data_IF_506745776033
#
_entry.id   IF_506745776033
#
_cell.length_a   1.000
_cell.length_b   1.000
_cell.length_c   1.000
_cell.angle_alpha   90.00
_cell.angle_beta   90.00
_cell.angle_gamma   90.00
#
_symmetry.space_group_name_H-M   'P 1'
#
loop_
_entity.id
_entity.type
_entity.pdbx_description
1 polymer ?
#
# COMPACT_ATOMS: atom_id res chain seq x y z
N UNK A 1 11.10 1.73 -17.53
CA UNK A 1 11.17 2.42 -16.31
C UNK A 1 10.47 3.07 -16.36
N UNK A 2 9.27 3.30 -15.24
CA UNK A 2 8.82 4.33 -15.40
C UNK A 2 9.02 5.28 -14.13
N UNK A 3 9.29 6.16 -15.10
CA UNK A 3 10.25 8.12 -13.35
C UNK A 3 9.07 8.11 -12.98
N UNK A 4 8.62 7.73 -11.63
CA UNK A 4 7.78 8.25 -10.92
C UNK A 4 8.14 9.74 -10.09
N UNK A 5 7.21 10.85 -10.00
CA UNK A 5 7.74 11.79 -9.59
C UNK A 5 6.30 12.36 -8.62
N UNK A 6 6.11 13.23 -7.37
CA UNK A 6 5.08 13.16 -6.65
C UNK A 6 5.31 14.97 -6.12
N UNK A 7 3.63 14.73 -6.58
CA UNK A 7 2.72 16.21 -6.37
C UNK A 7 2.43 16.22 -5.56
N UNK A 8 1.93 17.34 -4.58
CA UNK A 8 1.14 16.98 -3.68
C UNK A 8 0.59 15.54 -3.20
N UNK A 9 1.72 14.95 -2.63
CA UNK A 9 1.45 14.18 -1.91
C UNK A 9 1.00 12.83 -2.65
N UNK A 10 1.12 12.62 -3.69
CA UNK A 10 0.81 11.97 -4.76
C UNK A 10 1.66 11.36 -6.00
N UNK A 11 1.68 10.35 -6.23
CA UNK A 11 2.59 9.84 -7.76
C UNK A 11 1.90 10.51 -8.98
N UNK A 12 2.35 11.17 -9.66
CA UNK A 12 1.53 11.38 -10.71
C UNK A 12 1.40 10.75 -11.84
N UNK A 13 2.19 9.81 -11.68
CA UNK A 13 2.04 8.41 -12.87
C UNK A 13 1.18 7.26 -12.47
N UNK A 14 0.55 7.44 -11.49
CA UNK A 14 -0.38 6.38 -10.50
C UNK A 14 -1.69 6.76 -10.69
N UNK A 15 -2.28 5.82 -10.86
CA UNK A 15 -4.13 6.30 -10.45
C UNK A 15 -4.15 6.23 -9.38
N UNK A 16 -4.67 7.25 -8.62
CA UNK A 16 -5.59 8.04 -7.93
C UNK A 16 -6.31 7.22 -7.50
N UNK A 17 -7.02 6.15 -5.97
CA UNK A 17 -8.24 5.69 -5.64
C UNK A 17 -8.42 6.14 -4.39
N UNK A 18 -9.18 6.64 -3.62
CA UNK A 18 -9.32 7.43 -2.77
C UNK A 18 -9.94 6.60 -1.48
N UNK A 19 -9.04 6.13 -0.90
CA UNK A 19 -9.36 5.15 0.52
C UNK A 19 -9.84 5.83 2.04
N UNK A 20 -10.52 5.87 2.66
CA UNK A 20 -11.22 6.78 3.61
C UNK A 20 -10.40 6.15 4.65
N UNK A 21 -9.86 5.02 5.18
CA UNK A 21 -8.89 4.19 5.92
C UNK A 21 -7.25 5.38 6.08
N UNK A 22 -7.45 6.38 6.42
CA UNK A 22 -6.33 7.03 6.95
C UNK A 22 -6.99 7.86 8.25
N UNK A 23 -5.73 8.70 8.44
CA UNK A 23 -5.62 9.33 9.76
C UNK A 23 -4.28 10.29 9.39
N UNK A 24 -4.52 11.25 10.30
CA UNK A 24 -3.35 12.35 9.75
C UNK A 24 -1.92 11.73 10.74
N UNK A 25 -1.45 12.42 9.95
CA UNK A 25 0.43 11.97 10.66
C UNK A 25 0.38 12.47 11.92
N UNK A 26 1.19 12.25 13.21
CA UNK A 26 1.26 12.95 13.96
C UNK A 26 2.07 14.19 13.74
N UNK A 27 2.25 15.24 13.90
CA UNK A 27 2.53 16.74 13.62
C UNK A 27 4.30 16.71 13.56
N UNK A 28 4.85 15.78 13.93
CA UNK A 28 6.41 16.10 14.45
C UNK A 28 7.02 14.53 13.74
N UNK A 29 5.93 13.77 13.24
CA UNK A 29 6.90 12.49 12.79
C UNK A 29 7.29 12.77 10.58
N UNK A 30 8.24 12.92 10.83
CA UNK A 30 8.74 12.19 9.26
C UNK A 30 8.71 10.69 9.10
N UNK A 31 8.11 10.66 7.53
CA UNK A 31 8.02 9.37 7.41
C UNK A 31 9.39 9.07 6.90
N UNK A 32 9.82 8.00 7.92
CA UNK A 32 11.43 7.01 7.57
C UNK A 32 11.18 5.96 6.89
N UNK A 33 10.49 4.92 6.83
CA UNK A 33 10.11 3.52 6.97
C UNK A 33 9.38 3.09 5.59
N UNK A 34 9.53 2.13 4.78
CA UNK A 34 8.77 1.70 3.80
C UNK A 34 8.48 0.34 4.38
N UNK A 35 7.34 0.40 4.46
CA UNK A 35 6.76 -1.54 4.81
C UNK A 35 5.80 -1.86 3.60
N UNK A 36 6.67 -3.28 2.78
CA UNK A 36 6.21 -4.07 1.73
C UNK A 36 5.56 -4.78 2.03
N UNK A 37 4.24 -5.19 1.82
CA UNK A 37 3.57 -6.22 2.43
C UNK A 37 2.47 -7.32 1.00
N UNK A 38 2.17 -8.10 0.96
CA UNK A 38 1.45 -8.99 0.08
C UNK A 38 0.19 -9.22 0.31
N UNK A 39 -0.51 -9.08 -1.00
CA UNK A 39 -2.20 -9.23 0.01
C UNK A 39 -2.55 -10.36 -1.66
N UNK A 40 -4.02 -11.26 -2.02
CA UNK A 40 -4.53 -11.36 -2.45
C UNK A 40 -6.35 -11.77 -1.99
N UNK A 41 -6.94 -11.35 -2.78
CA UNK A 41 -8.64 -11.27 -2.79
C UNK A 41 -8.92 -12.40 -3.56
N UNK A 42 -9.37 -13.26 -3.68
CA UNK A 42 -9.24 -14.47 -2.66
C UNK A 42 -8.01 -14.43 -2.23
N UNK A 43 -7.76 -15.10 -1.14
CA UNK A 43 -6.22 -15.86 -0.80
C UNK A 43 -5.74 -16.56 -2.26
N UNK A 44 -4.85 -16.32 -2.36
CA UNK A 44 -3.59 -16.96 -3.78
C UNK A 44 -5.18 -16.35 -5.35
N UNK A 45 -5.70 -15.51 -5.15
CA UNK A 45 -5.99 -14.97 -6.59
C UNK A 45 -5.87 -13.59 -6.81
N UNK A 46 -6.04 -13.47 -7.68
CA UNK A 46 -5.06 -12.31 -8.87
C UNK A 46 -6.24 -11.64 -9.62
N UNK A 47 -6.26 -10.20 -9.43
CA UNK A 47 -7.04 -9.41 -10.60
C UNK A 47 -8.41 -8.86 -9.37
N UNK A 48 -9.55 -8.69 -10.59
CA UNK A 48 -10.85 -8.66 -9.96
C UNK A 48 -10.99 -7.41 -9.36
N UNK A 49 -10.48 -6.61 -8.84
CA UNK A 49 -10.40 -5.32 -8.57
C UNK A 49 -10.56 -5.53 -7.03
N UNK A 50 -10.60 -6.85 -6.36
CA UNK A 50 -11.13 -7.12 -4.47
C UNK A 50 -10.45 -6.15 -3.82
N UNK A 51 -9.04 -5.72 -4.23
CA UNK A 51 -8.31 -5.27 -3.23
C UNK A 51 -8.45 -3.41 -3.35
N UNK A 52 -9.03 -2.88 -4.57
CA UNK A 52 -9.74 -1.85 -4.30
C UNK A 52 -10.51 -1.92 -3.76
N UNK A 53 -12.12 -2.60 -3.70
CA UNK A 53 -13.20 -2.65 -3.40
C UNK A 53 -12.68 -2.52 -1.90
N UNK A 54 -11.90 -3.66 -1.32
CA UNK A 54 -11.17 -3.84 -0.06
C UNK A 54 -11.26 -2.18 0.73
N UNK A 55 -9.75 -1.78 0.12
CA UNK A 55 -9.38 -0.33 0.82
C UNK A 55 -10.43 0.55 0.66
N UNK A 56 -11.65 0.47 -0.40
CA UNK A 56 -12.98 1.61 0.27
C UNK A 56 -13.92 0.99 0.70
N UNK A 57 -13.49 -0.13 1.43
CA UNK A 57 -15.02 -0.77 1.96
C UNK A 57 -16.49 -1.18 1.39
N UNK A 58 -15.82 -1.57 0.71
CA UNK A 58 -17.28 -1.84 -0.40
C UNK A 58 -16.65 -3.44 -1.54
N UNK A 59 -15.96 -3.82 -0.46
CA UNK A 59 -16.06 -5.33 -1.04
C UNK A 59 -17.38 -6.21 -0.36
N UNK A 60 -17.83 -7.14 -1.54
CA UNK A 60 -18.57 -8.25 -1.75
C UNK A 60 -18.85 -9.33 -0.96
N UNK A 61 -19.39 -9.21 -0.12
CA UNK A 61 -19.06 -10.38 1.09
C UNK A 61 -20.10 -11.57 0.26
N UNK A 62 -20.87 -11.46 -0.29
CA UNK A 62 -21.77 -12.58 -1.44
C UNK A 62 -20.55 -13.42 -2.36
N UNK A 63 -19.71 -13.05 -2.78
CA UNK A 63 -18.53 -13.31 -3.78
C UNK A 63 -18.00 -14.52 -3.76
N UNK A 64 -17.55 -14.26 -1.77
CA UNK A 64 -16.02 -15.19 -1.57
C UNK A 64 -16.67 -15.30 0.24
N UNK A 65 -16.55 -16.57 0.76
CA UNK A 65 -16.57 -16.69 2.09
C UNK A 65 -15.41 -16.32 2.86
N UNK A 66 -14.50 -15.91 2.42
CA UNK A 66 -13.58 -15.17 2.72
C UNK A 66 -14.14 -13.53 2.93
N UNK A 67 -14.65 -13.30 1.90
CA UNK A 67 -14.54 -11.81 1.96
C UNK A 67 -15.78 -11.44 3.20
N UNK A 68 -16.21 -12.62 3.62
CA UNK A 68 -17.35 -12.54 5.01
C UNK A 68 -16.29 -12.32 6.05
N UNK A 69 -15.17 -12.64 5.93
CA UNK A 69 -14.49 -12.58 7.28
C UNK A 69 -13.72 -11.53 7.49
N UNK A 70 -13.15 -10.94 6.43
CA UNK A 70 -12.39 -9.73 6.14
C UNK A 70 -13.67 -8.26 6.12
N UNK A 71 -14.76 -8.61 5.75
CA UNK A 71 -15.49 -7.41 5.03
C UNK A 71 -15.79 -6.17 5.98
N UNK A 72 -15.52 -6.35 7.17
CA UNK A 72 -15.85 -5.50 7.85
C UNK A 72 -14.65 -4.62 8.70
N UNK A 73 -13.11 -5.38 8.20
CA UNK A 73 -12.51 -4.86 8.62
C UNK A 73 -11.28 -3.14 7.60
N UNK A 74 -11.27 -2.24 8.68
CA UNK A 74 -11.30 -0.82 7.78
C UNK A 74 -9.56 -0.69 7.88
N UNK A 75 -8.93 -1.19 6.80
CA UNK A 75 -7.70 -1.19 6.33
C UNK A 75 -7.32 -0.48 4.96
N UNK A 76 -6.11 -0.10 4.60
CA UNK A 76 -5.35 0.62 3.19
C UNK A 76 -4.10 0.05 3.24
N UNK A 77 -3.41 0.34 1.85
CA UNK A 77 -2.27 0.58 1.85
C UNK A 77 -2.35 2.61 1.07
N UNK A 78 -0.54 2.98 0.86
CA UNK A 78 -0.46 3.29 0.43
C UNK A 78 -0.25 3.88 -0.93
N UNK A 79 0.16 2.65 -1.25
CA UNK A 79 0.58 1.94 -3.10
C UNK A 79 0.08 0.68 -2.83
N UNK A 80 -0.45 -0.13 -3.83
CA UNK A 80 -0.65 -1.26 -4.63
C UNK A 80 -0.39 -1.14 -5.76
N UNK A 81 0.63 -2.52 -5.95
CA UNK A 81 1.16 -2.80 -6.86
C UNK A 81 0.73 -4.11 -7.71
N UNK A 82 -0.33 -4.12 -9.04
CA UNK A 82 -0.60 -5.48 -9.25
C UNK A 82 0.51 -6.20 -9.94
N UNK A 83 -0.28 -8.01 -10.66
CA UNK A 83 0.84 -8.69 -11.40
C UNK A 83 1.53 -8.02 -12.43
N UNK A 84 1.15 -7.16 -12.95
CA UNK A 84 1.15 -6.57 -14.12
C UNK A 84 2.39 -5.18 -13.44
N UNK A 85 2.30 -5.26 -12.39
CA UNK A 85 3.59 -3.72 -12.38
C UNK A 85 2.64 -2.27 -12.20
N UNK A 86 1.21 -2.40 -12.56
CA UNK A 86 0.96 -1.26 -12.52
C UNK A 86 0.65 -0.88 -11.00
N UNK A 87 0.62 0.62 -10.63
CA UNK A 87 0.24 1.51 -9.41
C UNK A 87 -0.53 2.23 -9.51
N UNK A 88 -1.52 1.32 -7.96
CA UNK A 88 -2.02 2.50 -7.92
C UNK A 88 -2.01 2.90 -5.94
N UNK A 89 -2.37 4.09 -6.11
CA UNK A 89 -2.00 4.89 -4.67
C UNK A 89 -3.80 5.07 -4.35
N UNK A 90 -3.86 5.12 -2.75
CA UNK A 90 -5.00 5.08 -1.82
C UNK A 90 -5.01 6.02 -0.97
N UNK A 91 -3.87 5.95 -0.33
CA UNK A 91 -3.89 7.02 0.62
C UNK A 91 -2.29 8.38 0.12
N UNK A 92 -3.13 9.30 0.11
CA UNK A 92 -1.31 10.43 0.21
C UNK A 92 -0.37 10.40 1.00
N UNK A 93 0.63 10.85 0.81
CA UNK A 93 1.95 10.38 1.50
C UNK A 93 1.74 11.13 2.58
N UNK A 94 1.28 12.55 3.12
CA UNK A 94 1.29 13.34 3.88
C UNK A 94 -0.07 12.61 5.31
N UNK A 95 -0.30 11.51 5.21
CA UNK A 95 -1.57 10.88 5.67
C UNK A 95 -0.54 8.98 6.58
N UNK A 96 -1.58 9.00 7.39
CA UNK A 96 -1.39 7.45 7.76
C UNK A 96 -2.47 6.30 6.78
N UNK A 97 -1.66 5.81 6.00
CA UNK A 97 -2.37 4.21 5.71
C UNK A 97 -2.81 3.79 6.60
N UNK A 98 -3.80 3.10 7.56
CA UNK A 98 -3.81 1.69 7.68
C UNK A 98 -3.60 0.31 7.63
N UNK A 99 -2.08 -0.13 7.80
CA UNK A 99 -1.61 -1.32 6.80
C UNK A 99 -0.44 -1.83 7.87
N UNK A 100 -0.41 -2.01 8.91
CA UNK A 100 0.88 -2.04 9.86
C UNK A 100 0.49 -2.53 10.92
N UNK A 101 -1.29 -2.31 11.86
CA UNK A 101 -2.03 -2.73 12.83
C UNK A 101 -0.92 -2.29 13.86
N UNK A 102 -0.90 -3.28 14.96
CA UNK A 102 -0.14 -2.75 16.15
C UNK A 102 1.32 -3.60 16.22
N UNK A 103 1.95 -2.69 15.82
CA UNK A 103 3.59 -2.74 15.08
C UNK A 103 4.40 -1.75 15.84
N UNK A 104 5.38 -2.34 15.44
CA UNK A 104 7.42 -1.89 16.04
C UNK A 104 8.06 -2.07 15.62
N UNK A 105 8.90 -1.17 15.00
CA UNK A 105 9.96 -1.11 14.02
C UNK A 105 11.71 -0.81 15.10
N UNK A 106 12.30 -1.38 15.46
CA UNK A 106 13.38 -0.99 16.27
C UNK A 106 13.36 0.18 17.42
N UNK A 107 12.06 -0.80 18.23
CA UNK A 107 11.35 0.29 19.21
C UNK A 107 10.87 1.58 19.07
N UNK A 108 10.20 1.16 18.21
CA UNK A 108 9.55 2.72 17.79
C UNK A 108 7.62 2.31 17.09
N UNK A 109 7.01 2.66 18.20
CA UNK A 109 5.83 1.77 18.13
C UNK A 109 4.80 2.48 16.44
N UNK A 110 4.09 1.86 16.11
CA UNK A 110 2.71 2.64 15.18
C UNK A 110 3.51 2.53 13.86
N UNK A 111 3.47 1.74 13.66
CA UNK A 111 4.43 1.77 12.09
C UNK A 111 3.78 2.71 11.33
N UNK A 112 2.34 2.61 11.31
CA UNK A 112 1.36 3.49 10.34
C UNK A 112 1.69 5.17 10.36
N UNK A 113 2.30 5.66 11.79
CA UNK A 113 2.87 6.75 11.93
C UNK A 113 3.62 7.40 11.04
N UNK A 114 5.03 6.68 10.57
CA UNK A 114 6.08 6.97 10.17
C UNK A 114 6.49 5.94 9.20
N UNK A 115 5.52 5.32 8.45
CA UNK A 115 5.89 4.81 7.55
C UNK A 115 5.33 5.03 5.99
N UNK A 116 5.61 4.87 5.32
CA UNK A 116 4.67 4.05 3.43
C UNK A 116 4.66 2.78 3.41
N UNK A 117 3.54 2.26 3.41
CA UNK A 117 3.08 0.88 2.99
C UNK A 117 2.41 0.71 1.59
N UNK A 118 3.51 -0.44 1.11
CA UNK A 118 2.94 -0.80 -0.01
C UNK A 118 2.40 -2.69 -0.36
N UNK A 119 1.50 -2.81 -0.80
CA UNK A 119 0.90 -3.72 -0.62
C UNK A 119 1.34 -4.52 -2.57
N UNK A 120 1.61 -5.63 -2.22
CA UNK A 120 1.85 -6.17 -3.42
C UNK A 120 0.85 -7.35 -3.97
N UNK A 121 0.49 -7.18 -4.65
CA UNK A 121 -0.12 -8.72 -5.12
C UNK A 121 0.42 -9.85 -5.45
N UNK A 122 0.21 -10.56 -4.36
CA UNK A 122 1.05 -11.75 -4.27
C UNK A 122 0.44 -12.61 -3.33
N UNK A 123 1.47 -13.54 -2.85
CA UNK A 123 1.33 -14.74 -1.68
C UNK A 123 2.73 -14.43 -1.40
N UNK A 124 2.49 -15.35 -0.24
CA UNK A 124 4.40 -15.70 0.78
C UNK A 124 4.59 -16.76 -0.41
N UNK A 125 4.08 -17.47 -0.85
CA UNK A 125 4.21 -19.26 -1.99
C UNK A 125 4.68 -18.17 -2.97
N UNK A 126 4.13 -17.75 -3.89
CA UNK A 126 4.15 -17.14 -4.94
C UNK A 126 5.19 -16.10 -5.45
N UNK A 127 6.11 -16.19 -6.33
CA UNK A 127 6.98 -15.46 -6.97
C UNK A 127 6.52 -14.21 -7.54
N UNK A 128 6.98 -13.15 -7.00
CA UNK A 128 6.56 -11.87 -8.15
C UNK A 128 7.03 -11.90 -9.29
N UNK A 129 6.58 -10.88 -10.08
CA UNK A 129 6.61 -10.88 -11.51
C UNK A 129 7.69 -9.89 -11.74
N UNK A 130 8.62 -10.00 -12.70
CA UNK A 130 9.37 -8.71 -13.07
C UNK A 130 9.11 -7.69 -13.13
N UNK A 131 7.56 -7.55 -13.80
CA UNK A 131 7.31 -6.10 -14.04
C UNK A 131 6.94 -5.29 -12.42
N UNK A 132 6.55 -6.46 -11.44
CA UNK A 132 5.92 -6.13 -10.14
C UNK A 132 7.53 -5.66 -9.78
N UNK A 133 8.56 -6.25 -9.96
CA UNK A 133 9.88 -5.70 -9.38
C UNK A 133 10.45 -4.55 -9.64
N UNK A 134 9.65 -4.19 -10.92
CA UNK A 134 10.57 -2.59 -11.75
C UNK A 134 10.01 -2.02 -11.18
N UNK A 135 8.42 -1.95 -10.71
CA UNK A 135 7.48 -0.80 -10.43
C UNK A 135 7.73 -0.93 -9.24
N UNK A 136 8.21 -1.70 -8.14
CA UNK A 136 8.28 -1.34 -6.80
C UNK A 136 9.57 -0.80 -6.59
N UNK A 137 10.98 -1.18 -7.36
CA UNK A 137 12.03 -0.13 -7.48
C UNK A 137 12.19 1.05 -8.24
N UNK A 138 10.98 1.33 -9.40
CA UNK A 138 11.12 2.99 -9.79
C UNK A 138 10.17 3.85 -8.54
N UNK A 139 9.36 2.70 -7.65
CA UNK A 139 8.55 3.73 -6.76
C UNK A 139 9.17 3.97 -5.32
N UNK A 140 10.24 2.94 -5.35
CA UNK A 140 10.91 3.04 -3.99
C UNK A 140 12.10 4.32 -4.00
N UNK A 141 13.03 4.08 -5.05
CA UNK A 141 13.49 4.96 -5.68
C UNK A 141 13.02 6.15 -5.50
N UNK A 142 11.68 7.01 -6.08
CA UNK A 142 11.01 8.36 -6.30
C UNK A 142 10.75 8.25 -4.68
N UNK A 143 10.51 7.55 -3.81
CA UNK A 143 10.19 7.97 -2.37
C UNK A 143 11.29 8.01 -1.61
N UNK A 144 12.53 7.83 -1.49
CA UNK A 144 13.67 7.43 -1.09
C UNK A 144 14.41 9.37 -1.46
N UNK A 145 14.01 9.28 -2.57
CA UNK A 145 14.50 10.72 -3.24
C UNK A 145 13.43 11.79 -2.42
N UNK A 146 12.19 11.96 -2.11
CA UNK A 146 11.34 12.78 -1.82
C UNK A 146 11.57 12.42 -0.39
N UNK A 147 11.28 11.88 0.42
CA UNK A 147 11.64 11.51 2.39
C UNK A 147 12.90 10.85 2.65
N UNK A 148 13.58 12.02 2.72
CA UNK A 148 15.48 11.85 2.85
C UNK A 148 15.52 11.19 4.19
N UNK A 149 14.49 11.36 5.23
CA UNK A 149 14.55 10.02 6.27
C UNK A 149 14.80 8.83 6.17
N UNK A 150 14.12 8.35 5.04
CA UNK A 150 13.65 6.59 4.52
C UNK A 150 15.28 6.18 4.27
N UNK A 151 16.08 5.36 5.19
CA UNK A 151 17.04 4.73 5.31
C UNK A 151 16.79 3.25 4.95
N UNK A 152 17.99 2.33 4.18
CA UNK A 152 17.82 0.77 3.78
C UNK A 152 18.53 0.45 5.14
#
# INVERSE_FOLDING_TARGET
MIDFSIRDNKLEQAEFIESKNCSDRPKTTEVSLIVIHNISLPPGQYGGGHITKFFQNNLDSSLDPYFKEIGDLQVSSHLFIDRQGSVVQFVPFNKNAWHAGVSNFKGKENCNDFSIGIEMEGTDQDAYTNDQYTALCSVTKCLMSHFPDIVL
#
